data_IF_809573483284
#
_entry.id   IF_809573483284
#
_cell.length_a   1.000
_cell.length_b   1.000
_cell.length_c   1.000
_cell.angle_alpha   90.00
_cell.angle_beta   90.00
_cell.angle_gamma   90.00
#
_symmetry.space_group_name_H-M   'P 1'
#
loop_
_entity.id
_entity.type
_entity.pdbx_description
1 polymer ?
#
# COMPACT_ATOMS: atom_id res chain seq x y z
N UNK A 1 34.50 -7.12 -3.02
CA UNK A 1 34.02 -8.44 -4.17
C UNK A 1 32.31 -9.37 -3.03
N UNK A 2 33.15 -9.87 -1.62
CA UNK A 2 32.10 -10.44 -0.91
C UNK A 2 30.93 -8.97 -0.47
N UNK A 3 31.32 -8.05 -0.59
CA UNK A 3 30.39 -6.78 -0.25
C UNK A 3 29.58 -6.11 -1.05
N UNK A 4 29.71 -6.44 -2.50
CA UNK A 4 28.97 -5.92 -3.87
C UNK A 4 28.02 -7.71 -3.50
N UNK A 5 28.20 -8.70 -3.61
CA UNK A 5 27.46 -9.46 -3.37
C UNK A 5 26.13 -9.20 -1.85
N UNK A 6 26.88 -8.53 -0.76
CA UNK A 6 25.53 -8.61 0.29
C UNK A 6 24.89 -7.48 -0.35
N UNK A 7 25.59 -6.25 -0.71
CA UNK A 7 24.71 -5.26 -1.44
C UNK A 7 23.23 -5.24 -2.54
N UNK A 8 23.98 -6.41 -3.59
CA UNK A 8 22.59 -7.24 -4.20
C UNK A 8 21.88 -8.08 -3.53
N UNK A 9 22.37 -8.69 -2.87
CA UNK A 9 21.15 -9.69 -2.30
C UNK A 9 20.00 -8.87 -0.99
N UNK A 10 20.63 -7.64 -0.66
CA UNK A 10 19.70 -6.67 0.22
C UNK A 10 18.48 -6.15 -0.77
N UNK A 11 19.13 -5.41 -2.10
CA UNK A 11 18.47 -4.46 -3.50
C UNK A 11 17.43 -6.01 -3.77
N UNK A 12 17.85 -7.14 -3.53
CA UNK A 12 16.83 -7.98 -4.20
C UNK A 12 15.72 -8.53 -3.34
N UNK A 13 15.97 -7.81 -1.56
CA UNK A 13 15.35 -8.01 -0.54
C UNK A 13 14.22 -7.49 -0.75
N UNK A 14 13.98 -5.97 -0.57
CA UNK A 14 14.15 -4.58 -0.88
C UNK A 14 13.22 -4.60 -1.83
N UNK A 15 13.50 -5.11 -3.33
CA UNK A 15 12.32 -5.16 -4.57
C UNK A 15 11.56 -6.10 -4.31
N UNK A 16 11.68 -7.24 -3.21
CA UNK A 16 10.85 -8.51 -2.75
C UNK A 16 9.53 -7.27 -2.03
N UNK A 17 9.90 -6.88 -1.32
CA UNK A 17 9.27 -6.15 -0.07
C UNK A 17 8.81 -5.12 -0.99
N UNK A 18 8.96 -4.16 -1.56
CA UNK A 18 8.43 -3.41 -2.29
C UNK A 18 7.13 -3.87 -3.63
N UNK A 19 7.32 -4.72 -4.01
CA UNK A 19 6.53 -5.54 -5.02
C UNK A 19 5.46 -6.24 -4.55
N UNK A 20 5.38 -6.90 -2.79
CA UNK A 20 4.67 -7.31 -2.20
C UNK A 20 3.66 -6.32 -1.56
N UNK A 21 4.06 -4.93 -1.57
CA UNK A 21 3.59 -4.13 -0.85
C UNK A 21 2.69 -3.16 -1.69
N UNK A 22 2.93 -3.63 -2.80
CA UNK A 22 2.28 -2.51 -4.41
C UNK A 22 1.18 -3.65 -4.50
N UNK A 23 1.55 -5.39 -3.94
CA UNK A 23 0.39 -6.80 -4.67
C UNK A 23 -0.66 -6.29 -3.42
N UNK A 24 -0.31 -5.79 -2.05
CA UNK A 24 -1.67 -5.81 -1.00
C UNK A 24 -2.23 -4.34 -1.40
N UNK A 25 -2.07 -3.58 -1.50
CA UNK A 25 -2.31 -2.21 -1.99
C UNK A 25 -3.34 -2.51 -3.44
N UNK A 26 -2.88 -2.93 -4.48
CA UNK A 26 -4.21 -3.53 -5.73
C UNK A 26 -5.24 -4.09 -4.96
N UNK A 27 -5.01 -5.42 -4.56
CA UNK A 27 -5.62 -6.28 -3.76
C UNK A 27 -7.14 -5.37 -2.59
N UNK A 28 -6.70 -4.00 -2.18
CA UNK A 28 -7.44 -3.28 -1.39
C UNK A 28 -7.95 -2.36 -2.31
N UNK A 29 -7.45 -1.88 -3.37
CA UNK A 29 -7.76 -1.22 -3.72
C UNK A 29 -9.16 -1.55 -4.72
N UNK A 30 -9.00 -3.25 -5.61
CA UNK A 30 -10.08 -3.54 -5.96
C UNK A 30 -10.97 -4.19 -5.03
N UNK A 31 -11.10 -4.30 -3.96
CA UNK A 31 -11.95 -4.65 -2.77
C UNK A 31 -12.88 -3.16 -2.77
N UNK A 32 -12.13 -1.92 -2.05
CA UNK A 32 -12.55 -0.94 -2.29
C UNK A 32 -13.65 -0.25 -3.72
N UNK A 33 -13.34 -0.52 -4.79
CA UNK A 33 -13.97 -0.54 -6.56
C UNK A 33 -15.30 -1.73 -5.81
N UNK A 34 -14.87 -2.81 -5.78
CA UNK A 34 -16.13 -3.93 -5.74
C UNK A 34 -17.15 -3.06 -4.95
N UNK A 35 -16.61 -2.99 -3.67
CA UNK A 35 -18.01 -2.59 -2.58
C UNK A 35 -18.67 -0.71 -2.96
N UNK A 36 -17.61 -0.40 -4.15
CA UNK A 36 -18.35 0.81 -4.45
C UNK A 36 -19.85 0.48 -5.07
N UNK A 37 -19.28 -0.61 -5.83
CA UNK A 37 -20.42 -1.20 -7.05
C UNK A 37 -21.34 -1.89 -6.31
N UNK A 38 -21.74 -2.56 -5.52
CA UNK A 38 -22.17 -3.30 -4.46
C UNK A 38 -23.71 -2.19 -4.09
N UNK A 39 -23.14 -0.94 -4.26
CA UNK A 39 -24.36 0.03 -3.76
C UNK A 39 -24.08 1.34 -4.26
N UNK A 40 -24.96 1.31 -5.12
CA UNK A 40 -25.17 2.83 -6.28
C UNK A 40 -25.33 3.92 -5.76
N UNK A 41 -25.79 4.06 -4.57
CA UNK A 41 -26.21 5.27 -3.94
C UNK A 41 -25.70 5.14 -2.62
N UNK A 42 -24.17 5.84 -2.50
CA UNK A 42 -23.50 6.14 -1.13
C UNK A 42 -24.10 7.43 -0.69
N UNK A 43 -24.15 7.22 0.56
CA UNK A 43 -23.97 8.88 1.40
C UNK A 43 -22.84 9.03 2.14
N UNK A 44 -22.02 10.39 1.60
CA UNK A 44 -21.03 11.08 2.34
C UNK A 44 -20.00 10.42 3.47
N UNK A 45 -21.28 10.25 4.45
CA UNK A 45 -20.78 9.30 6.29
C UNK A 45 -20.54 8.31 5.76
N UNK A 46 -21.48 7.31 5.25
CA UNK A 46 -20.83 6.04 4.30
C UNK A 46 -19.60 5.97 3.53
N UNK A 47 -19.13 7.17 2.48
CA UNK A 47 -17.54 6.83 1.80
C UNK A 47 -17.16 7.50 2.85
N UNK A 48 -17.02 8.50 3.56
CA UNK A 48 -15.71 8.58 4.77
C UNK A 48 -15.52 7.98 5.69
N UNK A 49 -16.56 6.38 6.13
CA UNK A 49 -16.07 5.26 6.61
C UNK A 49 -15.90 4.82 6.19
N UNK A 50 -16.21 4.39 4.92
CA UNK A 50 -15.69 2.78 3.89
C UNK A 50 -14.41 3.85 3.68
N UNK A 51 -14.11 5.04 3.49
CA UNK A 51 -12.29 5.82 3.12
C UNK A 51 -11.54 5.64 4.29
N UNK A 52 -12.02 5.51 5.56
CA UNK A 52 -11.58 5.54 6.94
C UNK A 52 -11.04 4.08 6.94
N UNK A 53 -11.78 3.19 6.52
CA UNK A 53 -11.52 1.75 6.21
C UNK A 53 -10.47 1.35 5.15
N UNK A 54 -10.50 1.86 3.96
CA UNK A 54 -9.57 1.87 3.03
C UNK A 54 -8.12 2.41 3.88
N UNK A 55 -8.39 3.79 4.41
CA UNK A 55 -7.07 4.27 4.65
C UNK A 55 -7.07 3.74 6.15
N UNK A 56 -6.78 2.41 6.13
CA UNK A 56 -5.80 2.04 7.17
C UNK A 56 -4.62 2.25 6.36
N UNK A 57 -3.91 3.14 5.93
CA UNK A 57 -2.77 4.12 5.58
C UNK A 57 -1.99 4.29 6.21
N UNK A 58 -1.88 3.33 7.15
CA UNK A 58 -0.17 2.53 7.96
C UNK A 58 0.07 1.80 6.74
N UNK A 59 -0.28 1.13 5.69
CA UNK A 59 0.41 1.08 4.87
C UNK A 59 1.28 1.95 3.84
N UNK A 60 0.79 2.99 3.56
CA UNK A 60 1.11 4.72 2.97
C UNK A 60 2.00 4.98 3.53
N UNK A 61 2.04 5.13 4.96
CA UNK A 61 2.90 5.91 5.33
C UNK A 61 3.93 4.90 5.71
N UNK A 62 3.99 3.30 6.16
CA UNK A 62 4.98 2.32 6.02
C UNK A 62 5.63 1.77 4.65
N UNK A 63 5.29 2.35 3.77
CA UNK A 63 5.58 2.19 1.87
C UNK A 63 6.25 3.57 2.00
N UNK A 64 5.67 5.01 2.60
CA UNK A 64 6.73 6.46 2.44
C UNK A 64 7.41 5.91 3.36
N UNK A 65 7.78 5.77 4.52
CA UNK A 65 8.75 5.33 5.61
C UNK A 65 9.32 4.22 4.46
N UNK A 66 9.49 2.79 4.11
CA UNK A 66 10.45 2.22 3.34
C UNK A 66 11.18 3.40 1.76
N UNK A 67 10.46 4.08 1.48
CA UNK A 67 11.05 4.37 0.22
C UNK A 67 11.48 6.15 0.29
N UNK A 68 12.01 6.20 1.46
CA UNK A 68 12.57 7.55 2.17
C UNK A 68 11.84 9.00 2.29
N UNK A 69 10.55 8.79 1.89
CA UNK A 69 9.57 10.10 1.79
C UNK A 69 9.53 10.50 3.02
N UNK A 70 10.03 11.37 3.85
CA UNK A 70 9.22 12.38 4.93
C UNK A 70 8.21 12.77 4.53
N UNK A 71 7.05 12.55 5.35
CA UNK A 71 5.73 13.09 5.77
C UNK A 71 6.46 14.07 6.54
N UNK A 72 5.94 15.80 5.71
CA UNK A 72 5.80 16.97 6.55
C UNK A 72 4.42 17.12 7.20
#
# INVERSE_FOLDING_TARGET
MNEIINQLENLALQQQEIRMSAQGLHASVLCFLDQIDEKPNWSRAELSALREMCLVERNVEAVGKALGLKAD
#
